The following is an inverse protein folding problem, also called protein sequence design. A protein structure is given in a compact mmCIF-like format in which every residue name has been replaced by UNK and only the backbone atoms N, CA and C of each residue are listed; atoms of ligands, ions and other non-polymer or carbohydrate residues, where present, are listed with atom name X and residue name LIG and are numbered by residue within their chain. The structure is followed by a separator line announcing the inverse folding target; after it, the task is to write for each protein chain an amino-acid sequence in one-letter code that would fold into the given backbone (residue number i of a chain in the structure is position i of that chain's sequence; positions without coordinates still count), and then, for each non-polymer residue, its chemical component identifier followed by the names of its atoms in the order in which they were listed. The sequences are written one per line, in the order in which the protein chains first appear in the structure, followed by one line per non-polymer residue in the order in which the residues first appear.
data_IF_953945069172
#
_entry.id   IF_953945069172
#
_cell.length_a   1.000
_cell.length_b   1.000
_cell.length_c   1.000
_cell.angle_alpha   90.00
_cell.angle_beta   90.00
_cell.angle_gamma   90.00
#
_symmetry.space_group_name_H-M   'P 1'
#
loop_
_entity.id
_entity.type
_entity.pdbx_description
1 polymer ?
#
# COMPACT_ATOMS: atom_id res chain seq x y z
N UNK A 1 -19.27 -5.48 -28.90
CA UNK A 1 -19.55 -4.29 -30.13
C UNK A 1 -20.33 -3.17 -30.18
N UNK A 2 -21.89 -3.90 -29.93
CA UNK A 2 -23.22 -2.93 -30.03
C UNK A 2 -23.22 -1.91 -28.54
N UNK A 3 -22.79 -2.52 -27.89
CA UNK A 3 -23.36 -2.88 -26.50
C UNK A 3 -21.98 -1.55 -25.99
N UNK A 4 -20.77 -1.55 -26.68
CA UNK A 4 -19.50 -0.51 -25.81
C UNK A 4 -20.03 1.06 -26.94
N UNK A 5 -20.40 0.90 -27.90
CA UNK A 5 -20.53 2.01 -29.07
C UNK A 5 -21.62 2.67 -28.25
N UNK A 6 -22.99 1.69 -28.12
CA UNK A 6 -23.99 2.95 -27.13
C UNK A 6 -23.42 3.12 -25.59
N UNK A 7 -23.08 2.44 -25.17
CA UNK A 7 -22.18 3.50 -23.80
C UNK A 7 -20.71 4.45 -23.99
N UNK A 8 -20.40 4.30 -24.97
CA UNK A 8 -19.68 5.87 -25.49
C UNK A 8 -20.25 6.64 -26.05
N UNK A 9 -21.22 6.61 -26.70
CA UNK A 9 -22.59 7.05 -27.01
C UNK A 9 -22.87 8.39 -25.77
N UNK A 10 -23.33 7.25 -24.96
CA UNK A 10 -24.35 7.80 -23.77
C UNK A 10 -22.85 9.04 -22.91
N UNK A 11 -21.90 8.22 -22.83
CA UNK A 11 -21.12 9.43 -22.07
C UNK A 11 -20.54 10.56 -22.58
N UNK A 12 -20.74 10.26 -24.32
CA UNK A 12 -20.23 11.71 -25.13
C UNK A 12 -21.07 12.76 -25.19
N UNK A 13 -22.35 12.30 -24.83
CA UNK A 13 -23.53 13.16 -24.77
C UNK A 13 -24.39 13.81 -23.92
N UNK A 14 -23.99 13.10 -22.54
CA UNK A 14 -24.62 13.52 -21.34
C UNK A 14 -23.06 13.18 -20.57
N UNK A 15 -22.19 14.15 -20.59
CA UNK A 15 -21.20 13.88 -19.98
C UNK A 15 -21.45 14.06 -17.94
N UNK A 16 -22.20 15.06 -17.26
CA UNK A 16 -22.17 15.30 -16.10
C UNK A 16 -23.25 13.97 -15.90
N UNK A 17 -24.02 13.38 -16.26
CA UNK A 17 -25.22 12.46 -15.95
C UNK A 17 -24.21 11.00 -15.85
N UNK A 18 -23.10 10.89 -16.92
CA UNK A 18 -21.89 9.99 -16.85
C UNK A 18 -21.34 10.34 -15.59
N UNK A 19 -21.17 11.48 -15.40
CA UNK A 19 -19.84 11.50 -13.90
C UNK A 19 -20.58 11.45 -12.77
N UNK A 20 -21.92 11.43 -12.39
CA UNK A 20 -22.74 11.24 -11.57
C UNK A 20 -22.89 9.40 -11.64
N UNK A 21 -23.54 8.93 -12.52
CA UNK A 21 -23.53 7.09 -12.45
C UNK A 21 -22.14 6.66 -11.82
N UNK A 22 -21.33 7.23 -12.33
CA UNK A 22 -19.53 7.24 -12.27
C UNK A 22 -19.20 7.39 -10.59
N UNK A 23 -19.61 8.04 -10.27
CA UNK A 23 -19.61 8.63 -8.75
C UNK A 23 -20.07 7.53 -8.03
N UNK A 24 -21.56 7.48 -7.98
CA UNK A 24 -22.44 6.66 -7.52
C UNK A 24 -22.07 5.05 -7.47
N UNK A 25 -21.83 4.81 -8.82
CA UNK A 25 -20.51 3.23 -8.97
C UNK A 25 -19.58 3.08 -7.96
N UNK A 26 -18.83 4.31 -7.86
CA UNK A 26 -17.72 4.43 -7.15
C UNK A 26 -18.03 4.69 -5.46
N UNK A 27 -19.12 5.13 -4.93
CA UNK A 27 -20.06 5.19 -3.58
C UNK A 27 -20.12 3.54 -3.00
N UNK A 28 -20.88 3.04 -4.37
CA UNK A 28 -21.30 1.68 -3.90
C UNK A 28 -20.28 0.77 -3.56
N UNK A 29 -19.25 0.78 -4.79
CA UNK A 29 -17.98 -0.01 -4.50
C UNK A 29 -17.24 0.53 -3.04
N UNK A 30 -16.96 1.26 -2.49
CA UNK A 30 -16.72 1.91 -1.15
C UNK A 30 -17.25 1.76 -0.32
N UNK A 31 -18.69 1.44 -0.50
CA UNK A 31 -19.64 0.79 0.64
C UNK A 31 -19.79 -0.64 0.60
N UNK A 32 -19.57 -1.07 -0.43
CA UNK A 32 -19.05 -2.52 0.04
C UNK A 32 -18.21 -3.04 0.60
N UNK A 33 -17.34 -2.28 -0.22
CA UNK A 33 -15.67 -2.73 0.75
C UNK A 33 -15.78 -2.62 2.23
N UNK A 34 -16.05 -0.92 2.20
CA UNK A 34 -16.70 -0.89 4.01
C UNK A 34 -17.15 -2.04 5.16
N UNK A 35 -18.09 -2.30 4.00
CA UNK A 35 -19.17 -3.37 4.89
C UNK A 35 -18.39 -4.82 5.27
N UNK A 36 -17.68 -4.97 4.50
CA UNK A 36 -16.66 -6.29 3.96
C UNK A 36 -15.47 -5.95 5.00
N UNK A 37 -15.07 -5.15 5.17
CA UNK A 37 -14.28 -4.68 6.31
C UNK A 37 -14.81 -4.63 7.58
N UNK A 38 -15.92 -4.22 8.02
CA UNK A 38 -16.84 -4.50 9.45
C UNK A 38 -16.52 -5.69 9.64
N UNK A 39 -17.17 -6.32 9.06
CA UNK A 39 -17.52 -7.64 9.04
C UNK A 39 -16.09 -8.82 9.03
N UNK A 40 -14.70 -8.39 8.98
CA UNK A 40 -13.88 -8.67 9.04
C UNK A 40 -12.94 -8.09 10.13
N UNK A 41 -13.66 -6.91 10.79
CA UNK A 41 -13.02 -6.58 12.03
C UNK A 41 -13.59 -6.83 13.42
N UNK A 42 -15.07 -7.15 12.95
CA UNK A 42 -15.60 -8.06 13.78
C UNK A 42 -15.19 -9.59 14.17
N UNK A 43 -14.67 -10.05 13.17
CA UNK A 43 -14.28 -11.54 13.29
C UNK A 43 -13.00 -11.71 13.71
N UNK A 44 -12.16 -10.33 13.60
CA UNK A 44 -10.81 -10.31 14.36
C UNK A 44 -11.31 -9.92 15.54
N UNK A 45 -12.34 -9.40 16.28
CA UNK A 45 -12.62 -8.76 17.45
C UNK A 45 -13.10 -10.25 18.09
N UNK A 46 -13.56 -11.18 17.18
CA UNK A 46 -14.14 -12.19 18.21
C UNK A 46 -13.24 -13.38 18.34
N UNK A 47 -11.90 -13.05 17.93
CA UNK A 47 -10.43 -13.76 18.23
C UNK A 47 -9.82 -12.73 18.89
N UNK A 48 -10.36 -12.02 20.02
CA UNK A 48 -10.07 -11.30 20.74
C UNK A 48 -10.33 -12.53 21.92
N UNK A 49 -10.48 -13.58 21.81
CA UNK A 49 -10.69 -14.41 23.10
C UNK A 49 -9.49 -14.88 23.77
N UNK A 50 -8.98 -14.28 25.20
CA UNK A 50 -7.21 -14.47 25.65
C UNK A 50 -6.28 -14.88 24.88
N UNK A 51 -4.63 -14.60 24.79
CA UNK A 51 -3.65 -15.60 24.75
C UNK A 51 -3.96 -16.79 26.00
N UNK A 52 -3.69 -18.05 25.49
CA UNK A 52 -3.84 -19.33 26.01
C UNK A 52 -2.89 -18.95 27.36
N UNK A 53 -3.35 -19.42 28.57
CA UNK A 53 -2.57 -18.85 29.86
C UNK A 53 -0.87 -19.57 29.31
N UNK A 54 -0.72 -20.57 28.76
CA UNK A 54 0.76 -20.72 28.61
C UNK A 54 1.84 -20.23 26.98
N UNK A 55 0.63 -19.12 26.67
CA UNK A 55 1.42 -18.75 25.58
C UNK A 55 2.15 -17.14 25.96
N UNK A 56 3.23 -17.17 25.89
CA UNK A 56 4.02 -15.45 26.45
C UNK A 56 4.25 -14.70 25.24
N UNK A 57 4.36 -15.18 24.24
CA UNK A 57 4.25 -14.01 23.16
C UNK A 57 3.58 -14.87 21.50
N UNK A 58 3.01 -13.63 21.07
CA UNK A 58 2.42 -14.48 19.57
C UNK A 58 2.78 -13.53 18.66
N UNK A 59 3.28 -13.82 17.58
CA UNK A 59 3.56 -12.76 16.75
C UNK A 59 2.55 -12.99 15.53
N UNK A 60 2.00 -12.13 15.41
CA UNK A 60 1.15 -12.44 13.94
C UNK A 60 1.81 -11.47 12.95
N UNK A 61 2.35 -12.07 11.69
CA UNK A 61 2.87 -11.45 10.57
C UNK A 61 0.87 -11.49 9.54
N UNK A 62 1.09 -10.44 9.32
CA UNK A 62 0.01 -10.08 8.44
C UNK A 62 1.21 -9.56 7.26
N UNK A 63 -0.21 -9.57 6.11
CA UNK A 63 0.89 -9.07 4.69
C UNK A 63 1.06 -7.35 4.64
N UNK A 64 0.51 -6.80 5.65
CA UNK A 64 1.06 -5.35 5.63
C UNK A 64 1.39 -4.59 6.69
N UNK A 65 1.28 -5.51 7.93
CA UNK A 65 1.53 -5.40 9.30
C UNK A 65 1.72 -6.12 10.05
N UNK A 66 2.56 -6.19 11.33
CA UNK A 66 3.12 -7.36 12.50
C UNK A 66 2.75 -6.82 13.69
N UNK A 67 1.89 -7.65 14.40
CA UNK A 67 1.22 -7.67 15.29
C UNK A 67 1.75 -8.70 16.62
N UNK A 68 2.66 -7.78 17.45
CA UNK A 68 3.13 -8.53 18.30
C UNK A 68 2.72 -8.27 20.06
N UNK A 69 1.86 -9.26 20.22
CA UNK A 69 1.64 -9.75 21.51
C UNK A 69 2.41 -10.15 22.61
N UNK A 70 2.53 -9.85 23.79
CA UNK A 70 3.02 -10.53 24.87
C UNK A 70 2.59 -10.09 25.68
N UNK A 71 2.73 -11.18 26.98
CA UNK A 71 2.09 -11.19 28.22
C UNK A 71 3.40 -10.81 29.15
N UNK A 72 3.12 -9.46 30.26
CA UNK A 72 4.20 -8.40 31.35
C UNK A 72 3.26 -9.28 32.48
N UNK A 73 3.38 -10.71 32.74
CA UNK A 73 2.69 -10.83 33.98
C UNK A 73 1.26 -11.31 33.80
N UNK A 74 0.64 -11.71 34.81
CA UNK A 74 -0.62 -12.70 35.18
C UNK A 74 -1.92 -12.05 34.37
N UNK A 75 -1.95 -10.94 34.43
CA UNK A 75 -2.99 -9.87 33.82
C UNK A 75 -2.47 -8.75 32.67
N UNK A 76 -1.48 -8.50 32.49
CA UNK A 76 -1.12 -7.15 31.53
C UNK A 76 -0.74 -7.87 30.29
N UNK A 77 -1.56 -7.65 29.24
CA UNK A 77 -1.01 -7.71 27.54
C UNK A 77 -0.45 -6.89 27.27
N UNK A 78 0.63 -6.22 26.34
CA UNK A 78 0.86 -5.35 25.72
C UNK A 78 0.80 -6.04 24.09
N UNK A 79 -0.15 -4.80 23.10
CA UNK A 79 0.08 -4.56 21.80
C UNK A 79 0.82 -3.73 21.23
N UNK A 80 1.47 -4.26 20.44
CA UNK A 80 2.46 -3.29 19.24
C UNK A 80 2.14 -3.82 18.02
N UNK A 81 1.45 -2.63 17.22
CA UNK A 81 1.56 -2.97 15.87
C UNK A 81 3.02 -1.79 15.29
N UNK A 82 3.31 -2.80 14.21
CA UNK A 82 4.55 -2.26 13.07
C UNK A 82 3.66 -2.60 11.61
N UNK A 83 4.35 -1.26 10.89
CA UNK A 83 3.99 -1.40 9.12
C UNK A 83 4.85 -2.52 8.66
N UNK A 84 4.92 -3.09 7.91
CA UNK A 84 5.44 -3.84 7.05
C UNK A 84 5.55 -3.71 5.62
N UNK A 85 6.23 -2.85 5.21
CA UNK A 85 6.31 -2.68 3.49
C UNK A 85 6.41 -4.04 3.00
N UNK A 86 5.56 -4.18 1.46
CA UNK A 86 5.42 -5.41 0.91
C UNK A 86 6.59 -5.57 0.47
N UNK A 87 8.20 -5.11 0.08
CA UNK A 87 9.51 -5.21 -0.13
C UNK A 87 10.12 -5.69 1.20
N UNK A 88 9.30 -5.22 2.80
CA UNK A 88 10.13 -5.58 3.56
C UNK A 88 10.24 -7.43 4.10
N UNK A 89 10.62 -7.64 4.75
CA UNK A 89 10.97 -8.91 5.75
C UNK A 89 11.09 -9.01 7.10
N UNK A 90 10.60 -9.67 7.77
CA UNK A 90 10.55 -10.08 9.62
C UNK A 90 11.21 -11.38 9.51
N UNK A 91 12.05 -11.21 10.37
CA UNK A 91 12.73 -12.38 11.00
C UNK A 91 12.56 -11.53 12.74
N UNK A 92 11.52 -13.23 12.96
CA UNK A 92 11.99 -13.59 14.51
C UNK A 92 13.03 -13.93 14.91
N UNK A 93 13.65 -13.06 15.84
CA UNK A 93 15.01 -14.10 16.72
C UNK A 93 14.60 -14.41 18.04
N UNK A 94 14.43 -15.99 18.45
CA UNK A 94 14.54 -15.63 19.66
C UNK A 94 16.41 -16.12 20.10
N UNK A 95 16.84 -15.58 21.17
CA UNK A 95 17.90 -15.61 22.17
C UNK A 95 17.91 -16.78 22.63
N UNK A 96 18.88 -17.79 22.10
CA UNK A 96 19.34 -19.05 22.89
C UNK A 96 19.65 -19.08 24.38
N UNK A 97 20.67 -17.92 24.54
CA UNK A 97 21.17 -17.55 25.74
C UNK A 97 20.48 -16.55 26.90
N UNK A 98 18.75 -16.35 26.45
CA UNK A 98 18.38 -15.19 27.31
C UNK A 98 17.29 -15.89 27.13
N UNK A 99 16.33 -17.35 27.54
CA UNK A 99 14.96 -17.65 27.00
C UNK A 99 14.34 -17.14 27.86
N UNK A 100 14.42 -16.34 29.29
CA UNK A 100 13.21 -15.23 29.86
C UNK A 100 12.78 -13.95 29.01
N UNK A 101 13.55 -13.63 28.35
CA UNK A 101 13.34 -12.14 27.12
C UNK A 101 12.37 -12.73 26.09
N UNK A 102 11.42 -11.55 25.85
CA UNK A 102 10.43 -12.18 24.83
C UNK A 102 11.26 -12.11 23.55
N UNK A 103 11.24 -12.49 22.71
CA UNK A 103 11.97 -12.57 21.25
C UNK A 103 11.70 -11.65 20.61
N UNK A 104 12.65 -11.03 19.92
CA UNK A 104 12.88 -9.79 19.82
C UNK A 104 12.66 -9.54 17.82
N UNK A 105 11.56 -8.83 17.53
CA UNK A 105 11.11 -8.72 16.20
C UNK A 105 11.75 -7.85 15.77
N UNK A 106 12.50 -8.05 14.96
CA UNK A 106 13.47 -7.38 13.81
C UNK A 106 12.37 -7.31 12.31
N UNK A 107 12.09 -5.95 12.28
CA UNK A 107 11.32 -5.39 11.12
C UNK A 107 12.50 -4.71 10.07
N UNK A 108 12.64 -5.15 9.02
CA UNK A 108 13.57 -4.65 8.10
C UNK A 108 12.63 -3.52 7.54
N UNK A 109 12.38 -2.58 7.78
CA UNK A 109 12.10 -1.12 7.14
C UNK A 109 12.61 -0.42 6.06
N UNK A 110 13.40 -0.83 5.92
CA UNK A 110 14.34 0.00 4.63
C UNK A 110 15.52 -0.82 3.99
N UNK A 111 15.89 -0.46 2.85
CA UNK A 111 16.75 -1.48 1.68
C UNK A 111 16.47 -0.97 0.49
N UNK A 112 17.59 -1.70 -0.25
CA UNK A 112 17.64 -1.86 -2.01
C UNK A 112 15.92 -2.61 -2.29
N UNK A 113 16.08 -2.58 -3.50
CA UNK A 113 14.83 -3.35 -3.85
C UNK A 113 15.24 -2.83 -5.73
N UNK A 114 14.56 -4.37 -6.56
CA UNK A 114 14.68 -4.39 -7.81
C UNK A 114 13.02 -4.71 -8.43
N UNK A 115 11.97 -3.26 -7.95
CA UNK A 115 10.69 -3.73 -8.29
C UNK A 115 10.44 -3.07 -9.29
N UNK A 116 9.65 -3.70 -10.45
CA UNK A 116 9.33 -3.04 -11.44
C UNK A 116 7.97 -2.37 -11.35
N UNK A 117 7.59 -1.29 -11.60
CA UNK A 117 6.36 -0.58 -11.28
C UNK A 117 5.63 0.33 -13.06
N UNK A 118 4.17 0.37 -11.97
CA UNK A 118 3.75 1.20 -13.66
C UNK A 118 2.51 2.47 -12.55
N UNK A 119 2.55 3.18 -13.63
CA UNK A 119 0.94 4.10 -13.36
C UNK A 119 1.02 4.92 -14.37
N UNK A 120 0.12 5.97 -13.26
CA UNK A 120 -0.22 7.21 -14.06
C UNK A 120 0.11 8.32 -13.86
N UNK A 121 0.94 9.84 -14.50
CA UNK A 121 1.60 11.22 -13.61
C UNK A 121 1.00 11.90 -14.58
N UNK A 122 0.37 13.02 -14.04
CA UNK A 122 0.23 14.33 -14.24
C UNK A 122 1.17 14.80 -14.72
N UNK A 123 1.47 15.69 -16.03
CA UNK A 123 2.62 16.37 -16.13
C UNK A 123 2.17 17.57 -17.18
N UNK A 124 0.80 18.29 -17.14
CA UNK A 124 0.53 19.13 -17.98
C UNK A 124 -0.44 18.36 -18.75
N UNK A 125 -0.39 16.72 -19.03
CA UNK A 125 -1.24 15.92 -19.45
C UNK A 125 -1.22 14.87 -18.47
N UNK A 126 -1.92 13.88 -18.57
CA UNK A 126 -2.08 12.18 -17.74
C UNK A 126 -1.27 11.58 -19.03
N UNK A 127 -0.20 11.13 -18.39
CA UNK A 127 0.99 10.39 -18.90
C UNK A 127 0.97 8.89 -17.86
N UNK A 128 0.94 7.62 -18.90
CA UNK A 128 1.55 6.55 -18.76
C UNK A 128 2.99 6.57 -18.28
N UNK A 129 3.51 5.70 -17.24
CA UNK A 129 4.55 5.69 -16.60
C UNK A 129 5.09 4.38 -16.01
N UNK A 130 6.56 3.97 -16.12
CA UNK A 130 7.00 2.48 -15.32
C UNK A 130 7.84 3.20 -15.45
N UNK A 131 7.91 1.90 -14.27
CA UNK A 131 9.39 2.60 -13.14
C UNK A 131 10.32 1.27 -12.66
N UNK A 132 11.11 1.81 -12.20
CA UNK A 132 11.82 0.39 -11.35
C UNK A 132 12.37 1.45 -10.07
N UNK A 133 11.41 0.66 -8.95
CA UNK A 133 11.41 1.14 -7.12
C UNK A 133 13.24 0.47 -6.86
N UNK A 134 14.29 1.59 -6.54
CA UNK A 134 15.45 0.91 -6.16
C UNK A 134 15.77 0.63 -5.07
N UNK A 135 14.89 1.74 -4.07
CA UNK A 135 15.17 1.91 -2.53
C UNK A 135 13.56 2.07 -1.76
N UNK A 136 13.69 1.17 -0.45
CA UNK A 136 12.58 1.96 0.65
C UNK A 136 13.04 2.15 1.37
N UNK A 137 12.23 2.91 2.37
CA UNK A 137 12.48 3.13 3.92
C UNK A 137 11.06 4.03 4.50
N UNK A 138 11.03 2.66 5.19
CA UNK A 138 8.97 2.77 6.16
C UNK A 138 8.47 2.59 4.88
N UNK A 139 7.21 3.74 4.54
CA UNK A 139 6.11 3.69 3.90
C UNK A 139 7.13 4.37 2.38
N UNK A 140 8.39 5.46 2.23
CA UNK A 140 8.66 5.81 1.31
C UNK A 140 9.29 5.10 0.28
N UNK A 141 9.12 5.49 -0.68
CA UNK A 141 10.12 4.78 -1.88
C UNK A 141 10.50 5.21 -2.90
N UNK A 142 12.15 5.22 -3.22
CA UNK A 142 12.90 5.82 -4.05
C UNK A 142 12.94 5.28 -5.65
N UNK A 143 12.47 5.64 -6.76
CA UNK A 143 11.93 4.87 -7.80
C UNK A 143 13.07 5.97 -8.86
N UNK A 144 13.26 5.18 -10.60
CA UNK A 144 13.77 5.34 -11.60
C UNK A 144 12.43 5.41 -12.78
N UNK A 145 12.08 6.62 -13.60
CA UNK A 145 10.78 6.28 -13.59
C UNK A 145 11.01 6.75 -15.50
N UNK A 146 10.40 6.43 -16.04
CA UNK A 146 10.13 6.90 -17.37
C UNK A 146 8.65 7.15 -18.06
N UNK A 147 8.35 7.90 -18.79
CA UNK A 147 7.17 8.29 -19.46
C UNK A 147 7.38 9.27 -20.89
N UNK A 148 6.22 8.66 -21.47
CA UNK A 148 6.30 9.28 -23.24
C UNK A 148 7.02 10.70 -23.53
N UNK A 149 7.11 11.50 -22.18
CA UNK A 149 7.79 12.65 -22.26
C UNK A 149 8.85 13.36 -21.79
N UNK A 150 9.30 12.72 -20.49
CA UNK A 150 10.57 12.74 -19.69
C UNK A 150 10.71 11.40 -18.92
N UNK A 151 12.27 11.42 -18.19
CA UNK A 151 12.43 10.15 -17.68
C UNK A 151 12.96 10.91 -16.40
N UNK A 152 13.19 10.37 -15.31
CA UNK A 152 13.68 11.26 -13.87
C UNK A 152 13.52 10.21 -12.76
N UNK A 153 13.98 10.66 -11.50
CA UNK A 153 13.77 9.83 -10.52
C UNK A 153 12.57 10.59 -9.41
N UNK A 154 11.80 9.76 -9.03
CA UNK A 154 10.43 9.53 -8.39
C UNK A 154 10.82 9.52 -6.78
N UNK A 155 10.21 10.28 -5.79
CA UNK A 155 9.48 9.74 -4.69
C UNK A 155 8.07 8.91 -4.36
N UNK A 156 7.92 7.89 -3.75
CA UNK A 156 6.33 7.35 -4.09
C UNK A 156 6.43 7.59 -1.89
N UNK A 157 4.79 7.73 -1.85
CA UNK A 157 4.60 7.16 -0.50
C UNK A 157 3.28 5.70 -0.84
N UNK A 158 3.73 4.83 -0.24
CA UNK A 158 2.65 3.73 0.28
C UNK A 158 1.00 4.60 0.79
N UNK A 159 0.37 4.14 0.14
CA UNK A 159 -0.99 4.50 0.89
C UNK A 159 -2.10 3.43 0.90
N UNK A 160 -1.03 1.84 1.85
CA UNK A 160 -2.04 1.33 2.31
C UNK A 160 -2.70 1.30 3.77
N UNK A 161 -2.32 2.82 4.33
CA UNK A 161 -3.18 2.92 5.71
C UNK A 161 -4.43 3.54 5.28
N UNK A 162 -4.90 4.79 3.74
CA UNK A 162 -5.87 5.23 3.41
C UNK A 162 -6.44 4.41 2.75
N UNK A 163 -5.69 3.51 2.22
CA UNK A 163 -6.81 2.86 0.72
C UNK A 163 -6.64 1.43 0.98
N UNK A 164 -7.69 0.80 0.66
CA UNK A 164 -7.65 -1.13 0.72
C UNK A 164 -6.51 -1.57 -0.67
N UNK A 165 -6.44 -0.81 -0.88
CA UNK A 165 -5.48 -1.01 -2.49
C UNK A 165 -3.98 -1.28 -1.98
N UNK A 166 -4.12 -2.77 -1.97
CA UNK A 166 -2.38 -3.03 -1.36
C UNK A 166 -1.53 -2.54 -2.63
N UNK A 167 -0.49 -1.72 -2.43
CA UNK A 167 0.66 -1.73 -3.51
C UNK A 167 0.54 -0.33 -4.00
N UNK A 168 -0.54 0.61 -3.47
CA UNK A 168 -0.86 1.58 -4.48
C UNK A 168 0.14 2.59 -3.71
N UNK A 169 0.20 3.35 -4.30
CA UNK A 169 1.65 4.99 -4.24
C UNK A 169 1.24 6.02 -4.90
N UNK A 170 1.06 7.48 -3.98
CA UNK A 170 1.32 8.57 -4.08
C UNK A 170 2.64 8.49 -4.36
N UNK A 171 3.09 9.18 -5.98
CA UNK A 171 4.54 9.36 -6.74
C UNK A 171 4.54 10.52 -6.91
N UNK A 172 5.50 11.59 -6.84
CA UNK A 172 6.05 12.69 -7.64
C UNK A 172 7.16 11.92 -8.43
N UNK A 173 7.07 12.39 -9.36
CA UNK A 173 8.62 12.32 -10.62
C UNK A 173 9.49 13.57 -10.80
N UNK A 174 10.40 13.46 -11.07
CA UNK A 174 11.33 15.10 -11.55
C UNK A 174 12.38 14.73 -12.25
N UNK A 175 12.55 15.20 -13.50
CA UNK A 175 13.69 14.55 -14.49
C UNK A 175 13.85 15.57 -15.90
N UNK A 176 14.61 15.34 -16.86
CA UNK A 176 14.81 15.55 -18.14
C UNK A 176 14.18 15.30 -19.34
N UNK A 177 12.88 16.34 -19.82
CA UNK A 177 12.09 15.98 -20.58
C UNK A 177 13.08 15.08 -21.96
N UNK A 178 12.22 14.90 -22.89
CA UNK A 178 13.15 14.53 -24.38
C UNK A 178 13.81 15.71 -25.33
N UNK A 179 13.21 16.61 -25.19
CA UNK A 179 13.51 18.15 -25.33
C UNK A 179 14.77 18.86 -24.77
N UNK A 180 15.06 18.17 -23.34
CA UNK A 180 16.17 18.58 -22.29
C UNK A 180 15.38 19.89 -21.37
N UNK A 181 14.10 20.23 -21.59
CA UNK A 181 13.21 20.61 -20.69
C UNK A 181 13.32 19.65 -19.12
N UNK A 182 13.47 20.57 -18.34
CA UNK A 182 12.95 20.21 -16.72
C UNK A 182 11.40 19.93 -16.85
N UNK A 183 11.35 18.68 -16.10
CA UNK A 183 10.00 18.12 -16.16
C UNK A 183 9.08 17.24 -14.62
N UNK A 184 8.31 18.00 -14.36
CA UNK A 184 7.60 17.66 -13.01
C UNK A 184 6.46 16.66 -12.78
N UNK A 185 5.82 15.64 -12.73
CA UNK A 185 4.52 15.22 -12.49
C UNK A 185 4.14 14.29 -10.86
N UNK A 186 2.87 14.49 -10.78
CA UNK A 186 2.83 13.48 -9.44
C UNK A 186 1.41 12.44 -10.39
N UNK A 187 1.59 11.88 -9.59
CA UNK A 187 0.66 10.42 -9.78
C UNK A 187 0.26 9.09 -8.66
N UNK A 188 0.03 8.09 -9.41
CA UNK A 188 -0.65 7.33 -8.94
C UNK A 188 0.74 6.22 -9.38
N UNK A 189 0.60 5.17 -8.55
CA UNK A 189 1.66 4.01 -9.04
C UNK A 189 1.31 3.17 -8.37
N UNK A 190 1.95 2.15 -9.07
CA UNK A 190 1.40 0.43 -8.48
C UNK A 190 3.09 -0.68 -8.40
N UNK A 191 3.02 -1.16 -8.10
CA UNK A 191 4.23 -2.41 -8.04
C UNK A 191 3.99 -3.82 -8.39
N UNK A 192 4.41 -4.27 -9.42
CA UNK A 192 4.06 -5.67 -10.05
C UNK A 192 5.13 -6.39 -9.46
#
# INVERSE_FOLDING_TARGET
MALLNKLFGFIIRRPQEAAIILLALMLAVLYWQLKRETGRAEQLTAKIEGLPPDTKQTVTIYRDRIVTRWRDGPTKVEYRDRYLPPEGHVEVVSKMDQPEKPPEVVVKDRGFTMRLGGGLVYSGALLPMVDLKCAYWKRYSLSAGITPQFGGIGLSRHLDDLTPFQNLEIQGIAGLGWNAKFRFGIGLRTNF
#
